data_IF_894566997762
#
_entry.id   IF_894566997762
#
_cell.length_a   1.000
_cell.length_b   1.000
_cell.length_c   1.000
_cell.angle_alpha   90.00
_cell.angle_beta   90.00
_cell.angle_gamma   90.00
#
_symmetry.space_group_name_H-M   'P 1'
#
loop_
_entity.id
_entity.type
_entity.pdbx_description
1 polymer ?
#
# COMPACT_ATOMS: atom_id res chain seq x y z
N UNK A 1 -23.94 -69.54 15.35
CA UNK A 1 -24.07 -67.91 14.81
C UNK A 1 -24.53 -67.39 16.35
N UNK A 2 -23.91 -66.49 16.71
CA UNK A 2 -22.73 -65.23 16.44
C UNK A 2 -22.34 -64.88 17.41
N UNK A 3 -20.87 -64.67 17.65
CA UNK A 3 -20.66 -63.91 18.73
C UNK A 3 -20.38 -62.52 17.91
N UNK A 4 -19.82 -61.60 18.87
CA UNK A 4 -19.52 -60.07 18.61
C UNK A 4 -19.87 -58.85 18.06
N UNK A 5 -19.23 -57.50 18.13
CA UNK A 5 -20.67 -56.52 18.99
C UNK A 5 -20.02 -54.99 18.10
N UNK A 6 -20.62 -53.93 18.52
CA UNK A 6 -19.93 -52.94 17.99
C UNK A 6 -21.11 -51.66 18.61
N UNK A 7 -20.95 -51.41 19.44
CA UNK A 7 -20.82 -50.15 19.49
C UNK A 7 -19.89 -49.23 19.29
N UNK A 8 -20.20 -48.13 17.86
CA UNK A 8 -19.59 -47.15 17.01
C UNK A 8 -19.68 -46.11 17.81
N UNK A 9 -19.05 -45.12 18.77
CA UNK A 9 -19.08 -43.83 19.19
C UNK A 9 -18.56 -43.01 17.96
N UNK A 10 -19.43 -41.67 18.03
CA UNK A 10 -19.07 -40.71 16.93
C UNK A 10 -19.31 -40.91 15.45
N UNK A 11 -20.28 -39.79 15.68
CA UNK A 11 -20.52 -38.68 14.48
C UNK A 11 -21.36 -37.64 15.26
N UNK A 12 -20.75 -36.56 15.71
CA UNK A 12 -21.04 -35.52 16.44
C UNK A 12 -20.55 -34.90 14.76
N UNK A 13 -21.94 -34.58 13.84
CA UNK A 13 -21.94 -33.94 13.08
C UNK A 13 -21.44 -32.75 13.17
N UNK A 14 -20.15 -32.07 13.41
CA UNK A 14 -20.35 -30.70 13.87
C UNK A 14 -21.14 -30.02 12.50
N UNK A 15 -22.26 -29.15 13.35
CA UNK A 15 -22.67 -28.03 12.84
C UNK A 15 -21.71 -27.19 12.02
N UNK A 16 -21.29 -27.65 10.75
CA UNK A 16 -20.26 -26.29 9.60
C UNK A 16 -20.84 -25.06 9.70
N UNK A 17 -21.26 -24.29 10.58
CA UNK A 17 -21.17 -23.08 10.84
C UNK A 17 -20.26 -22.41 9.26
N UNK A 18 -21.41 -22.51 8.95
CA UNK A 18 -20.54 -21.33 7.25
C UNK A 18 -20.32 -20.21 8.02
N UNK A 19 -19.13 -19.37 7.94
CA UNK A 19 -19.05 -18.00 8.25
C UNK A 19 -20.48 -17.54 7.61
N UNK A 20 -20.75 -16.05 7.99
CA UNK A 20 -21.89 -15.17 7.47
C UNK A 20 -20.74 -15.07 6.26
N UNK A 21 -21.27 -14.89 5.45
CA UNK A 21 -20.99 -14.17 3.80
C UNK A 21 -21.01 -12.56 4.01
N UNK A 22 -19.57 -11.99 3.77
CA UNK A 22 -20.31 -10.57 4.14
C UNK A 22 -20.63 -10.08 2.99
N UNK A 23 -21.86 -9.36 3.26
CA UNK A 23 -22.20 -8.27 1.88
C UNK A 23 -21.05 -7.40 1.02
N UNK A 24 -20.96 -7.39 -0.31
CA UNK A 24 -20.59 -6.38 -1.23
C UNK A 24 -20.95 -5.46 -0.85
N UNK A 25 -19.75 -4.12 -0.34
CA UNK A 25 -20.27 -3.25 -0.33
C UNK A 25 -21.21 -2.55 -1.27
N UNK A 26 -22.37 -2.19 -1.33
CA UNK A 26 -22.95 -1.23 -1.97
C UNK A 26 -22.03 0.20 -2.24
N UNK A 27 -21.77 0.67 -3.19
CA UNK A 27 -21.33 1.99 -3.40
C UNK A 27 -22.41 2.72 -3.18
N UNK A 28 -22.52 3.49 -2.41
CA UNK A 28 -23.57 4.01 -1.85
C UNK A 28 -23.77 5.45 -2.37
N UNK A 29 -24.97 5.53 -3.30
CA UNK A 29 -25.20 6.27 -4.22
C UNK A 29 -24.73 8.10 -4.40
N UNK A 30 -25.25 8.16 -2.59
CA UNK A 30 -24.55 9.52 -2.61
C UNK A 30 -22.64 9.28 -2.71
N UNK A 31 -21.79 8.90 -2.81
CA UNK A 31 -20.45 9.08 -2.93
C UNK A 31 -20.24 8.97 -4.55
N UNK A 32 -21.27 8.56 -5.53
CA UNK A 32 -21.08 8.54 -7.01
C UNK A 32 -21.90 10.34 -7.42
N UNK A 33 -22.57 10.61 -6.50
CA UNK A 33 -23.43 11.54 -6.68
C UNK A 33 -22.03 12.56 -6.28
N UNK A 34 -21.66 12.59 -5.60
CA UNK A 34 -20.52 13.88 -4.68
C UNK A 34 -19.83 13.98 -5.99
N UNK A 35 -19.13 12.67 -6.33
CA UNK A 35 -17.98 12.80 -6.87
C UNK A 35 -18.43 12.96 -8.72
N UNK A 36 -19.32 12.90 -8.68
CA UNK A 36 -19.91 13.51 -10.23
C UNK A 36 -20.02 15.21 -9.97
N UNK A 37 -20.64 15.90 -8.88
CA UNK A 37 -20.85 16.88 -8.71
C UNK A 37 -19.18 17.93 -8.40
N UNK A 38 -18.41 16.95 -7.88
CA UNK A 38 -16.90 17.72 -8.00
C UNK A 38 -16.28 17.56 -9.40
N UNK A 39 -16.35 16.65 -10.07
CA UNK A 39 -16.08 16.22 -11.57
C UNK A 39 -16.77 17.73 -12.36
N UNK A 40 -18.01 17.87 -11.73
CA UNK A 40 -18.94 19.07 -12.55
C UNK A 40 -18.15 20.27 -12.24
N UNK A 41 -18.04 20.52 -10.61
CA UNK A 41 -17.42 21.49 -10.12
C UNK A 41 -15.90 22.08 -11.12
N UNK A 42 -15.08 21.10 -11.24
CA UNK A 42 -13.55 21.25 -11.57
C UNK A 42 -13.78 21.76 -13.56
N UNK A 43 -14.54 21.26 -13.91
CA UNK A 43 -15.22 21.74 -15.56
C UNK A 43 -15.75 23.14 -15.54
N UNK A 44 -16.74 23.45 -14.51
CA UNK A 44 -16.79 24.94 -14.36
C UNK A 44 -15.82 25.44 -13.84
N UNK A 45 -15.25 25.45 -13.27
CA UNK A 45 -13.82 26.17 -13.03
C UNK A 45 -12.83 26.46 -14.20
N UNK A 46 -12.74 25.32 -14.31
CA UNK A 46 -11.59 25.37 -15.41
C UNK A 46 -12.27 26.21 -17.09
N UNK A 47 -13.54 26.21 -17.11
CA UNK A 47 -14.34 26.92 -17.99
C UNK A 47 -14.26 28.52 -17.62
N UNK A 48 -14.61 29.23 -16.51
CA UNK A 48 -14.38 30.09 -15.92
C UNK A 48 -13.01 30.89 -15.90
N UNK A 49 -11.92 29.81 -15.99
CA UNK A 49 -10.32 30.32 -16.19
C UNK A 49 -9.99 30.57 -17.47
N UNK A 50 -10.91 29.50 -18.48
CA UNK A 50 -10.84 29.72 -19.70
C UNK A 50 -11.27 31.38 -20.44
N UNK A 51 -12.06 31.56 -19.43
CA UNK A 51 -12.68 32.71 -20.05
C UNK A 51 -12.13 34.06 -19.48
N UNK A 52 -11.11 33.50 -18.32
CA UNK A 52 -10.59 34.94 -17.65
C UNK A 52 -9.15 34.79 -18.75
N UNK A 53 -8.62 33.95 -19.05
CA UNK A 53 -7.90 33.81 -19.87
C UNK A 53 -8.06 34.77 -21.68
N UNK A 54 -9.30 34.94 -22.10
CA UNK A 54 -9.33 35.23 -23.27
C UNK A 54 -9.85 37.00 -22.96
N UNK A 55 -9.88 37.57 -21.66
CA UNK A 55 -10.26 38.52 -21.35
C UNK A 55 -8.62 39.52 -21.52
N UNK A 56 -8.95 40.51 -21.85
CA UNK A 56 -7.56 41.81 -21.85
C UNK A 56 -6.43 41.62 -21.18
N UNK A 57 -7.00 40.66 -19.92
CA UNK A 57 -5.61 40.92 -18.38
C UNK A 57 -5.62 39.26 -18.38
N UNK A 58 -5.44 38.53 -19.44
CA UNK A 58 -5.55 36.95 -19.20
C UNK A 58 -4.08 36.52 -19.19
N UNK A 59 -3.47 35.63 -18.62
CA UNK A 59 -1.98 35.50 -18.52
C UNK A 59 -2.50 33.94 -18.59
N UNK A 60 -0.86 33.41 -19.19
CA UNK A 60 -0.61 32.14 -19.51
C UNK A 60 -1.00 31.27 -18.31
N UNK A 61 -0.31 31.74 -16.76
CA UNK A 61 -0.91 30.86 -16.00
C UNK A 61 -2.49 30.93 -16.07
N UNK A 62 -3.50 31.81 -16.08
CA UNK A 62 -5.04 31.29 -16.53
C UNK A 62 -4.92 30.05 -17.16
N UNK A 63 -4.54 29.57 -18.29
CA UNK A 63 -4.71 28.81 -19.58
C UNK A 63 -4.03 27.45 -18.39
N UNK A 64 -3.10 27.66 -17.52
CA UNK A 64 -2.45 26.38 -16.75
C UNK A 64 -3.55 25.34 -15.91
N UNK A 65 -3.78 26.61 -15.25
CA UNK A 65 -5.26 26.77 -14.38
C UNK A 65 -6.15 26.06 -14.97
N UNK A 66 -6.50 26.49 -16.21
CA UNK A 66 -8.18 25.97 -17.15
C UNK A 66 -7.79 24.79 -17.86
N UNK A 67 -6.45 23.89 -17.63
CA UNK A 67 -6.06 22.68 -17.94
C UNK A 67 -6.00 21.78 -16.96
N UNK A 68 -5.43 22.40 -15.79
CA UNK A 68 -4.91 21.89 -14.63
C UNK A 68 -6.28 21.48 -13.78
N UNK A 69 -7.45 22.02 -14.00
CA UNK A 69 -8.81 21.54 -13.31
C UNK A 69 -9.23 20.36 -13.95
N UNK A 70 -9.23 20.32 -15.22
CA UNK A 70 -10.44 19.16 -16.04
C UNK A 70 -8.81 17.95 -15.87
N UNK A 71 -7.79 17.83 -15.30
CA UNK A 71 -7.07 17.19 -14.91
C UNK A 71 -7.22 16.24 -13.41
N UNK A 72 -7.45 17.29 -12.59
CA UNK A 72 -7.71 16.88 -11.44
C UNK A 72 -9.32 16.36 -11.35
N UNK A 73 -10.08 16.72 -12.30
CA UNK A 73 -11.54 16.45 -12.24
C UNK A 73 -11.42 14.89 -12.53
N UNK A 74 -10.47 14.46 -13.66
CA UNK A 74 -10.52 13.12 -14.22
C UNK A 74 -9.48 12.17 -12.92
N UNK A 75 -8.34 12.72 -12.15
CA UNK A 75 -7.79 12.62 -11.09
C UNK A 75 -8.66 12.02 -10.30
N UNK A 76 -9.98 12.51 -10.07
CA UNK A 76 -10.56 12.16 -8.47
C UNK A 76 -11.62 10.52 -8.93
N UNK A 77 -11.97 10.70 -10.37
CA UNK A 77 -12.53 9.86 -10.83
C UNK A 77 -11.93 8.21 -10.94
N UNK A 78 -10.29 8.63 -11.50
CA UNK A 78 -9.24 7.69 -11.52
C UNK A 78 -9.13 7.15 -10.00
N UNK A 79 -9.11 8.41 -9.18
CA UNK A 79 -8.96 7.65 -7.54
C UNK A 79 -9.91 6.91 -7.09
N UNK A 80 -11.40 6.95 -7.38
CA UNK A 80 -12.45 6.44 -6.77
C UNK A 80 -12.30 5.33 -7.53
N UNK A 81 -12.19 5.37 -8.81
CA UNK A 81 -12.49 3.67 -9.13
C UNK A 81 -11.60 2.83 -8.89
N UNK A 82 -10.11 3.16 -8.77
CA UNK A 82 -9.17 2.63 -7.72
C UNK A 82 -9.55 2.17 -6.72
N UNK A 83 -10.00 2.80 -5.20
CA UNK A 83 -10.41 3.08 -4.40
C UNK A 83 -11.73 1.82 -4.38
N UNK A 84 -12.16 1.86 -5.03
CA UNK A 84 -13.82 0.71 -5.26
C UNK A 84 -12.96 -0.67 -5.45
N UNK A 85 -11.94 -0.76 -6.70
CA UNK A 85 -11.56 -1.92 -7.15
C UNK A 85 -10.47 -2.56 -6.02
N UNK A 86 -9.95 -1.72 -4.90
CA UNK A 86 -9.14 -2.25 -4.01
C UNK A 86 -10.18 -2.83 -2.84
N UNK A 87 -11.16 -2.10 -2.60
CA UNK A 87 -12.16 -2.50 -1.52
C UNK A 87 -13.38 -3.59 -2.23
N UNK A 88 -13.38 -3.69 -3.44
CA UNK A 88 -13.74 -5.54 -4.02
C UNK A 88 -12.72 -6.16 -3.82
N UNK A 89 -11.93 -6.07 -4.24
CA UNK A 89 -10.42 -7.06 -4.12
C UNK A 89 -10.53 -7.61 -2.30
N UNK A 90 -10.89 -6.32 -1.00
CA UNK A 90 -10.65 -7.10 -0.07
C UNK A 90 -11.57 -7.45 0.05
N UNK A 91 -12.86 -7.05 0.02
CA UNK A 91 -14.49 -7.87 -0.14
C UNK A 91 -14.17 -9.14 -0.54
N UNK A 92 -14.13 -9.43 -1.53
CA UNK A 92 -13.75 -10.88 -2.28
C UNK A 92 -12.64 -11.69 -1.63
N UNK A 93 -11.44 -11.06 -0.86
CA UNK A 93 -10.57 -11.87 -0.12
C UNK A 93 -11.10 -11.89 1.64
N UNK A 94 -12.12 -11.35 1.80
CA UNK A 94 -12.27 -11.66 3.03
C UNK A 94 -13.60 -12.79 2.78
N UNK A 95 -14.80 -13.14 1.90
CA UNK A 95 -15.33 -13.92 1.87
C UNK A 95 -15.32 -15.15 0.68
N UNK A 96 -14.23 -14.96 0.31
CA UNK A 96 -13.90 -16.01 -0.13
C UNK A 96 -13.71 -17.18 0.48
N UNK A 97 -13.09 -16.77 2.05
CA UNK A 97 -13.09 -17.75 2.93
C UNK A 97 -11.29 -18.46 2.32
N UNK A 98 -10.95 -18.47 1.92
CA UNK A 98 -10.00 -18.86 0.91
C UNK A 98 -8.88 -19.11 2.51
N UNK A 99 -9.03 -20.38 2.14
CA UNK A 99 -7.41 -20.96 2.88
C UNK A 99 -6.12 -19.88 2.51
N UNK A 100 -5.46 -20.03 3.53
CA UNK A 100 -3.80 -19.30 2.72
C UNK A 100 -3.43 -19.68 1.36
N UNK A 101 -3.48 -21.35 1.43
CA UNK A 101 -3.27 -21.96 0.10
C UNK A 101 -4.11 -21.32 -1.51
N UNK A 102 -5.00 -20.99 -1.39
CA UNK A 102 -6.24 -20.85 -2.35
C UNK A 102 -5.46 -18.90 -3.03
N UNK A 103 -5.09 -18.19 -1.92
CA UNK A 103 -4.70 -16.75 -1.98
C UNK A 103 -3.02 -17.36 -2.30
N UNK A 104 -2.53 -18.36 -1.99
CA UNK A 104 -0.59 -18.92 -2.23
C UNK A 104 -1.20 -19.11 -3.88
N UNK A 105 -2.14 -20.03 -4.32
CA UNK A 105 -1.88 -20.63 -5.65
C UNK A 105 -2.69 -19.42 -6.89
N UNK A 106 -3.57 -18.37 -6.45
CA UNK A 106 -3.75 -16.80 -6.91
C UNK A 106 -2.89 -16.31 -6.96
N UNK A 107 -1.53 -15.99 -6.19
CA UNK A 107 -0.43 -15.49 -6.65
C UNK A 107 0.35 -16.04 -7.16
N UNK A 108 0.60 -17.05 -7.01
CA UNK A 108 1.75 -18.16 -7.96
C UNK A 108 1.20 -18.16 -9.46
N UNK A 109 -0.42 -18.34 -9.81
CA UNK A 109 -0.70 -18.13 -10.74
C UNK A 109 -0.47 -16.86 -11.57
N UNK A 110 -0.92 -15.80 -11.05
CA UNK A 110 -0.48 -14.41 -11.64
C UNK A 110 0.79 -14.30 -11.68
N UNK A 111 2.19 -14.50 -10.98
CA UNK A 111 3.19 -13.49 -11.08
C UNK A 111 4.27 -15.16 -10.93
N UNK A 112 3.94 -16.04 -11.05
CA UNK A 112 4.45 -17.53 -11.32
C UNK A 112 5.10 -17.92 -9.67
N UNK A 113 5.18 -19.07 -10.39
CA UNK A 113 5.66 -19.80 -8.42
C UNK A 113 6.93 -18.96 -8.48
N UNK A 114 7.14 -19.02 -6.68
CA UNK A 114 8.47 -18.37 -6.13
C UNK A 114 9.89 -19.15 -6.78
N UNK A 115 10.04 -20.12 -7.31
CA UNK A 115 11.18 -20.53 -8.02
C UNK A 115 12.02 -19.97 -8.24
N UNK A 116 11.98 -18.39 -8.81
CA UNK A 116 12.71 -17.67 -8.92
C UNK A 116 12.86 -16.54 -7.88
N UNK A 117 12.87 -16.89 -6.27
CA UNK A 117 13.56 -15.91 -5.48
C UNK A 117 15.05 -15.35 -6.23
N UNK A 118 15.20 -14.28 -6.82
CA UNK A 118 16.52 -13.95 -7.03
C UNK A 118 17.38 -13.43 -6.00
N UNK A 119 17.85 -14.77 -5.07
CA UNK A 119 18.85 -14.76 -4.84
C UNK A 119 20.07 -14.07 -4.97
N UNK A 120 20.75 -13.13 -4.48
CA UNK A 120 22.07 -12.66 -4.81
C UNK A 120 23.05 -13.63 -3.91
N UNK A 121 24.10 -13.62 -5.67
CA UNK A 121 25.05 -14.77 -5.21
C UNK A 121 25.70 -14.48 -4.15
N UNK A 122 26.48 -14.98 -2.87
CA UNK A 122 26.88 -15.28 -1.66
C UNK A 122 28.81 -14.47 -2.16
N UNK A 123 29.07 -14.99 -3.43
CA UNK A 123 30.26 -14.20 -4.22
C UNK A 123 30.37 -12.81 -4.73
N UNK A 124 28.90 -12.49 -4.60
CA UNK A 124 28.59 -10.80 -5.21
C UNK A 124 28.75 -9.91 -3.83
N UNK A 125 28.79 -10.77 -2.92
CA UNK A 125 29.06 -9.72 -1.67
C UNK A 125 30.74 -9.17 -1.09
N UNK A 126 31.42 -8.28 -0.56
CA UNK A 126 32.59 -8.85 -0.12
C UNK A 126 33.16 -9.24 1.19
N UNK A 127 33.86 -10.32 1.07
CA UNK A 127 33.81 -11.35 2.65
C UNK A 127 34.09 -9.79 3.80
N UNK A 128 33.41 -10.41 4.65
CA UNK A 128 33.44 -9.05 5.86
C UNK A 128 34.86 -9.16 6.52
N UNK A 129 35.44 -7.84 6.65
CA UNK A 129 36.67 -7.95 7.34
C UNK A 129 36.17 -8.62 8.91
N UNK A 130 37.30 -9.49 9.44
CA UNK A 130 37.22 -10.11 10.77
C UNK A 130 38.16 -8.70 11.50
N UNK A 131 37.54 -7.84 12.13
CA UNK A 131 38.59 -7.28 12.97
C UNK A 131 38.23 -7.38 14.34
N UNK A 132 38.98 -7.44 15.39
CA UNK A 132 39.31 -7.55 16.59
C UNK A 132 38.56 -6.62 17.35
N UNK A 133 38.19 -6.56 18.77
CA UNK A 133 37.47 -5.81 19.17
C UNK A 133 38.56 -4.02 19.66
N UNK A 134 39.82 -4.39 19.71
CA UNK A 134 40.69 -3.89 19.99
C UNK A 134 40.96 -3.01 18.88
N UNK A 135 41.16 -3.44 17.61
CA UNK A 135 41.43 -2.77 16.28
C UNK A 135 40.55 -2.09 16.11
N UNK A 136 39.07 -2.48 15.73
CA UNK A 136 38.07 -1.60 15.53
C UNK A 136 37.98 -0.71 16.62
N UNK A 137 38.02 -0.43 17.42
CA UNK A 137 37.61 0.34 18.96
C UNK A 137 39.01 1.26 18.41
N UNK A 138 40.72 0.95 18.14
CA UNK A 138 41.17 1.97 17.95
C UNK A 138 41.15 2.91 16.40
N UNK A 139 40.36 2.05 15.64
CA UNK A 139 39.47 2.57 14.59
C UNK A 139 38.48 3.97 14.49
N UNK A 140 38.12 3.97 15.42
CA UNK A 140 36.75 4.42 15.56
C UNK A 140 36.32 5.15 17.02
N UNK A 141 37.49 5.51 17.38
CA UNK A 141 37.53 6.64 18.67
C UNK A 141 36.94 7.64 18.55
N UNK A 142 36.12 8.26 18.77
CA UNK A 142 35.49 9.64 18.58
C UNK A 142 36.56 10.48 19.39
N UNK A 143 37.06 11.35 18.33
CA UNK A 143 37.94 12.50 18.91
C UNK A 143 37.19 13.93 19.40
N UNK A 144 36.61 13.26 20.50
CA UNK A 144 35.61 14.52 21.61
C UNK A 144 36.97 15.72 21.94
N UNK A 145 36.31 16.70 21.46
CA UNK A 145 37.23 17.82 21.35
C UNK A 145 37.87 18.11 22.30
N UNK A 146 39.55 17.75 23.36
CA UNK A 146 40.58 18.40 23.45
C UNK A 146 39.96 20.11 23.44
N UNK A 147 39.24 20.37 24.60
CA UNK A 147 39.11 22.02 25.12
C UNK A 147 40.72 22.72 25.67
N UNK A 148 41.50 22.99 25.19
CA UNK A 148 42.79 23.34 25.61
C UNK A 148 41.76 24.78 25.55
N UNK A 149 41.74 25.31 26.89
CA UNK A 149 41.39 26.57 27.62
C UNK A 149 42.84 26.72 28.26
N UNK A 150 43.27 28.38 27.80
CA UNK A 150 45.08 28.67 28.81
C UNK A 150 44.01 29.13 29.97
N UNK A 151 44.27 28.56 31.37
CA UNK A 151 44.42 28.57 32.99
C UNK A 151 46.09 30.36 32.27
N UNK A 152 45.21 31.41 31.78
CA UNK A 152 46.03 32.63 32.13
C UNK A 152 46.28 32.72 33.76
N UNK A 153 47.06 32.74 34.43
CA UNK A 153 47.50 33.08 35.98
C UNK A 153 46.86 34.96 36.09
N UNK A 154 45.72 34.57 37.29
CA UNK A 154 45.36 36.28 37.86
C UNK A 154 47.25 36.44 38.68
N UNK A 155 47.15 37.91 38.45
CA UNK A 155 48.22 39.25 39.38
C UNK A 155 49.66 38.88 38.49
#
# INVERSE_FOLDING_TARGET
>A
MDAQPGTKPGSAAGTATHPPQRQRIRVRAWHIVLLVLAVICTFLLAWWQWTRFQSGSGTFQNLGYALQWPIFGAFFVYAYRMGIRMENEKIDAHNSGASMQELYEADQARFGGAETTTSIDDDFLPARPTLDVEEFNALNVQRRGQGDGPEESRQ
#
